data_IF_029648949952
#
_entry.id   IF_029648949952
#
_cell.length_a   1.000
_cell.length_b   1.000
_cell.length_c   1.000
_cell.angle_alpha   90.00
_cell.angle_beta   90.00
_cell.angle_gamma   90.00
#
_symmetry.space_group_name_H-M   'P 1'
#
loop_
_entity.id
_entity.type
_entity.pdbx_description
1 polymer ?
#
# COMPACT_ATOMS: atom_id res chain seq x y z
N UNK A 1 36.34 -38.35 27.06
CA UNK A 1 36.58 -39.09 26.09
C UNK A 1 36.32 -37.79 24.98
N UNK A 2 36.65 -37.20 24.12
CA UNK A 2 36.72 -36.48 23.51
C UNK A 2 36.43 -36.79 21.73
N UNK A 3 35.31 -36.60 21.11
CA UNK A 3 35.10 -36.67 19.86
C UNK A 3 35.07 -35.59 18.71
N UNK A 4 35.75 -34.80 18.45
CA UNK A 4 36.00 -33.43 17.80
C UNK A 4 36.00 -34.12 16.32
N UNK A 5 34.74 -33.95 15.46
CA UNK A 5 35.06 -34.44 13.62
C UNK A 5 34.58 -32.55 13.28
N UNK A 6 35.24 -32.81 12.31
CA UNK A 6 36.25 -31.46 11.44
C UNK A 6 34.82 -31.08 10.39
N UNK A 7 35.24 -29.63 10.49
CA UNK A 7 33.74 -28.87 9.35
C UNK A 7 34.15 -29.73 8.08
N UNK A 8 32.78 -29.73 6.99
CA UNK A 8 32.47 -29.65 5.54
C UNK A 8 32.24 -28.76 5.35
N UNK A 9 32.90 -28.02 4.52
CA UNK A 9 32.63 -26.50 3.26
C UNK A 9 32.28 -27.58 2.53
N UNK A 10 31.08 -26.65 1.49
CA UNK A 10 30.46 -27.02 0.17
C UNK A 10 29.31 -27.01 0.24
N UNK A 11 28.57 -26.03 -0.32
CA UNK A 11 28.52 -25.13 -1.33
C UNK A 11 27.08 -24.30 -1.18
N UNK A 12 28.00 -22.96 -1.44
CA UNK A 12 26.21 -22.15 -1.60
C UNK A 12 25.61 -22.16 -2.79
N UNK A 13 24.52 -22.40 -3.20
CA UNK A 13 23.80 -22.34 -4.63
C UNK A 13 23.99 -20.72 -4.64
N UNK A 14 24.29 -20.39 -5.96
CA UNK A 14 24.37 -18.89 -6.49
C UNK A 14 22.78 -18.26 -6.64
N UNK A 15 23.31 -16.89 -6.06
CA UNK A 15 22.01 -16.09 -6.74
C UNK A 15 22.18 -15.46 -7.61
N UNK A 16 21.34 -16.28 -8.65
CA UNK A 16 21.30 -15.36 -10.26
C UNK A 16 20.58 -14.78 -10.23
N UNK A 17 21.34 -12.75 -10.09
CA UNK A 17 20.52 -11.88 -10.05
C UNK A 17 20.43 -12.06 -11.45
N UNK A 18 19.23 -11.95 -12.70
CA UNK A 18 18.60 -11.38 -13.01
C UNK A 18 18.04 -9.88 -13.40
N UNK A 19 18.97 -8.78 -14.09
CA UNK A 19 18.97 -8.34 -13.79
C UNK A 19 18.56 -8.17 -15.91
N UNK A 20 16.64 -8.02 -15.52
CA UNK A 20 15.87 -7.75 -16.68
C UNK A 20 15.83 -5.84 -16.61
N UNK A 21 16.77 -5.36 -17.55
CA UNK A 21 16.40 -3.75 -18.43
C UNK A 21 15.29 -3.97 -18.71
N UNK A 22 14.22 -3.09 -18.02
CA UNK A 22 13.20 -2.36 -18.43
C UNK A 22 13.52 -1.16 -19.66
N UNK A 23 13.56 -1.23 -20.68
CA UNK A 23 13.96 -0.49 -21.96
C UNK A 23 13.15 0.49 -22.05
N UNK A 24 13.59 1.68 -21.74
CA UNK A 24 12.69 2.96 -21.91
C UNK A 24 12.13 2.99 -23.30
N UNK A 25 10.54 3.39 -23.49
CA UNK A 25 10.16 3.12 -24.81
C UNK A 25 10.02 4.47 -25.17
N UNK A 26 10.79 5.05 -25.80
CA UNK A 26 11.02 6.41 -26.32
C UNK A 26 9.96 6.26 -27.79
N UNK A 27 8.80 7.08 -27.41
CA UNK A 27 7.76 7.42 -28.16
C UNK A 27 8.28 8.38 -29.21
N UNK A 28 8.92 8.58 -30.22
CA UNK A 28 9.20 9.06 -31.33
C UNK A 28 7.22 9.49 -31.65
N UNK A 29 7.41 10.97 -31.67
CA UNK A 29 6.19 11.88 -32.07
C UNK A 29 6.96 12.99 -33.05
N UNK A 30 6.98 12.50 -34.34
CA UNK A 30 7.16 13.25 -35.53
C UNK A 30 7.08 14.69 -35.48
N UNK A 31 8.42 15.20 -35.74
CA UNK A 31 8.54 16.42 -36.26
C UNK A 31 7.48 17.10 -37.13
N UNK A 32 6.45 18.10 -36.86
CA UNK A 32 6.30 19.35 -38.24
C UNK A 32 6.93 20.57 -37.49
N UNK A 33 7.98 20.99 -37.49
CA UNK A 33 8.21 22.64 -37.22
C UNK A 33 7.66 23.20 -38.82
N UNK A 34 7.22 24.01 -38.31
CA UNK A 34 7.27 25.22 -39.09
C UNK A 34 8.52 25.72 -39.04
N UNK A 35 9.92 26.05 -40.43
CA UNK A 35 10.52 26.64 -40.32
C UNK A 35 10.02 27.84 -41.18
N UNK A 36 9.92 28.66 -40.57
CA UNK A 36 9.54 29.96 -41.57
C UNK A 36 10.98 30.54 -42.15
N UNK A 37 10.86 30.13 -43.27
CA UNK A 37 12.63 30.11 -44.33
C UNK A 37 12.26 32.03 -44.86
N UNK A 38 12.48 32.89 -44.16
CA UNK A 38 13.02 34.10 -44.42
C UNK A 38 14.27 34.32 -46.08
N UNK A 39 13.79 34.37 -47.18
CA UNK A 39 14.72 34.16 -47.95
C UNK A 39 14.40 35.82 -48.48
N UNK A 40 15.37 36.50 -48.35
CA UNK A 40 15.99 38.04 -48.61
C UNK A 40 15.57 38.20 -50.15
N UNK A 41 14.96 38.11 -51.03
CA UNK A 41 14.63 38.70 -52.66
C UNK A 41 15.41 40.05 -53.25
N UNK A 42 16.20 39.42 -53.84
CA UNK A 42 17.59 40.46 -54.14
C UNK A 42 16.82 40.48 -56.12
N UNK A 43 16.91 41.70 -56.08
CA UNK A 43 17.00 42.63 -57.31
C UNK A 43 16.82 42.27 -58.44
N UNK A 44 15.84 42.76 -59.09
CA UNK A 44 15.54 43.02 -60.53
C UNK A 44 15.05 45.06 -60.78
N UNK A 45 16.52 45.62 -61.44
CA UNK A 45 16.48 46.95 -62.30
C UNK A 45 17.35 47.27 -62.61
N UNK A 46 17.65 46.55 -63.64
CA UNK A 46 18.71 46.86 -64.57
C UNK A 46 19.11 48.22 -64.30
N UNK A 47 20.20 49.40 -64.25
CA UNK A 47 20.39 50.15 -64.99
C UNK A 47 20.74 50.44 -67.12
N UNK A 48 20.19 50.51 -67.30
CA UNK A 48 21.09 51.07 -68.32
C UNK A 48 21.34 53.03 -68.29
N UNK A 49 22.75 52.76 -68.19
CA UNK A 49 23.28 54.80 -68.03
C UNK A 49 23.73 54.43 -69.52
N UNK A 50 22.61 55.41 -70.55
CA UNK A 50 23.58 56.18 -71.90
C UNK A 50 23.45 57.63 -71.14
N UNK A 51 24.24 58.66 -71.17
CA UNK A 51 24.74 59.62 -70.68
C UNK A 51 23.81 60.69 -71.41
N UNK A 52 23.65 61.98 -71.38
CA UNK A 52 23.09 62.94 -72.17
C UNK A 52 21.99 63.67 -71.66
N UNK A 53 22.17 64.26 -70.38
CA UNK A 53 21.78 66.22 -70.82
C UNK A 53 20.96 66.90 -70.73
N UNK A 54 21.20 67.91 -69.70
CA UNK A 54 20.03 68.85 -69.69
C UNK A 54 18.74 68.63 -68.35
N UNK A 55 19.34 69.40 -67.70
CA UNK A 55 17.56 70.85 -67.25
C UNK A 55 17.34 70.46 -66.15
N UNK A 56 17.37 70.58 -64.79
CA UNK A 56 16.86 71.33 -63.81
C UNK A 56 14.90 70.79 -64.28
N UNK A 57 14.29 69.68 -62.84
CA UNK A 57 13.70 69.88 -62.19
C UNK A 57 13.38 68.60 -61.27
N UNK A 58 13.21 68.18 -60.24
CA UNK A 58 12.62 67.44 -58.74
C UNK A 58 14.15 66.49 -58.50
N UNK A 59 14.81 67.37 -57.54
CA UNK A 59 15.39 66.71 -56.00
C UNK A 59 14.61 67.59 -54.74
N UNK A 60 13.22 68.43 -54.80
CA UNK A 60 13.06 68.57 -53.39
C UNK A 60 11.86 67.26 -52.71
N UNK A 61 12.08 66.09 -53.11
CA UNK A 61 11.23 64.96 -52.72
C UNK A 61 11.82 63.61 -52.49
N UNK A 62 13.01 63.82 -52.15
CA UNK A 62 13.93 62.71 -51.46
C UNK A 62 14.05 62.46 -49.85
N UNK A 63 13.94 63.60 -49.18
CA UNK A 63 14.26 64.43 -48.07
C UNK A 63 12.89 63.64 -46.88
N UNK A 64 11.79 63.79 -47.25
CA UNK A 64 10.69 63.41 -46.80
C UNK A 64 10.33 62.01 -46.74
N UNK A 65 10.96 61.37 -47.80
CA UNK A 65 10.42 59.41 -48.14
C UNK A 65 11.15 59.22 -47.08
N UNK A 66 12.87 59.30 -46.81
CA UNK A 66 13.86 58.91 -46.12
C UNK A 66 13.03 58.74 -44.83
N UNK A 67 12.77 60.17 -44.40
CA UNK A 67 12.26 60.48 -42.94
C UNK A 67 11.08 59.53 -42.76
N UNK A 68 10.20 59.24 -43.83
CA UNK A 68 8.38 58.62 -43.02
C UNK A 68 9.08 57.50 -43.19
N UNK A 69 10.39 56.68 -44.42
CA UNK A 69 10.80 55.30 -44.21
C UNK A 69 11.11 54.67 -42.66
N UNK A 70 12.26 56.01 -42.48
CA UNK A 70 12.72 55.91 -40.94
C UNK A 70 11.73 55.92 -39.71
N UNK A 71 10.62 56.47 -40.21
CA UNK A 71 9.24 56.56 -39.08
C UNK A 71 8.84 55.38 -39.27
N UNK A 72 8.33 54.55 -39.87
CA UNK A 72 8.00 53.14 -40.49
C UNK A 72 8.85 52.10 -39.97
N UNK A 73 9.75 51.90 -40.22
CA UNK A 73 10.97 51.17 -39.46
C UNK A 73 10.75 51.23 -37.68
N UNK A 74 11.00 51.91 -37.28
CA UNK A 74 10.70 52.44 -35.65
C UNK A 74 9.40 51.94 -35.56
N UNK A 75 8.83 52.37 -35.94
CA UNK A 75 6.70 51.65 -35.44
C UNK A 75 7.07 50.58 -35.55
N UNK A 76 7.31 49.89 -36.33
CA UNK A 76 7.57 48.35 -36.98
C UNK A 76 8.04 47.90 -35.85
N UNK A 77 9.52 48.07 -35.49
CA UNK A 77 10.36 47.14 -34.50
C UNK A 77 9.38 47.88 -33.04
N UNK A 78 8.58 48.97 -32.71
CA UNK A 78 8.03 48.99 -31.64
C UNK A 78 6.80 48.19 -31.52
N UNK A 79 5.98 47.90 -32.61
CA UNK A 79 5.06 46.95 -32.78
C UNK A 79 5.07 45.60 -32.70
N UNK A 80 6.46 44.89 -33.48
CA UNK A 80 7.24 43.59 -32.90
C UNK A 80 7.63 43.48 -31.45
N UNK A 81 8.68 44.55 -30.69
CA UNK A 81 8.17 44.52 -29.21
C UNK A 81 7.00 44.10 -28.58
N UNK A 82 6.31 44.86 -28.86
CA UNK A 82 5.30 44.66 -27.99
C UNK A 82 4.19 43.90 -27.96
N UNK A 83 4.24 42.99 -29.67
CA UNK A 83 4.03 41.72 -30.00
C UNK A 83 4.73 40.29 -28.98
N UNK A 84 5.91 40.68 -29.23
CA UNK A 84 6.49 39.99 -27.89
C UNK A 84 6.48 39.44 -27.00
N UNK A 85 5.88 40.86 -26.43
CA UNK A 85 6.01 40.96 -24.53
C UNK A 85 4.68 40.31 -24.24
N UNK A 86 3.45 40.90 -25.36
CA UNK A 86 2.39 40.29 -25.09
C UNK A 86 2.39 38.66 -25.30
N UNK A 87 3.10 38.01 -26.12
CA UNK A 87 3.46 36.71 -26.54
C UNK A 87 3.54 35.73 -25.48
N UNK A 88 4.64 36.45 -24.58
CA UNK A 88 5.67 36.04 -23.52
C UNK A 88 4.72 36.13 -22.58
N UNK A 89 3.73 37.12 -22.16
CA UNK A 89 2.68 37.48 -21.11
C UNK A 89 1.44 36.33 -21.22
N UNK A 90 1.35 36.01 -22.43
CA UNK A 90 0.04 35.20 -22.62
C UNK A 90 1.15 33.90 -22.60
N UNK A 91 2.02 32.98 -22.65
CA UNK A 91 2.90 32.28 -22.56
C UNK A 91 3.30 31.95 -20.78
N UNK A 92 2.95 32.80 -20.30
CA UNK A 92 3.64 32.78 -18.12
C UNK A 92 2.19 32.40 -17.87
N UNK A 93 1.14 33.16 -18.35
CA UNK A 93 -0.16 32.99 -18.13
C UNK A 93 -0.23 31.99 -18.24
N UNK A 94 -0.35 31.19 -19.35
CA UNK A 94 -1.28 29.56 -19.39
C UNK A 94 -0.01 28.51 -18.74
N UNK A 95 1.32 28.88 -18.54
CA UNK A 95 2.01 28.06 -17.72
C UNK A 95 1.73 28.40 -16.30
N UNK A 96 1.17 29.73 -15.90
CA UNK A 96 1.05 29.71 -14.16
C UNK A 96 -0.26 28.64 -14.23
N UNK A 97 -1.34 28.83 -15.55
CA UNK A 97 -2.67 28.10 -15.69
C UNK A 97 -2.95 26.72 -15.51
N UNK A 98 -2.10 26.01 -16.28
CA UNK A 98 -1.37 24.84 -16.49
C UNK A 98 -0.79 24.16 -14.82
N UNK A 99 0.27 24.97 -14.40
CA UNK A 99 0.84 24.28 -13.31
C UNK A 99 -0.43 24.73 -12.13
N UNK A 100 -1.47 25.84 -12.36
CA UNK A 100 -1.92 25.54 -11.08
C UNK A 100 -3.28 24.35 -11.50
N UNK A 101 -3.50 24.17 -12.57
CA UNK A 101 -4.55 22.87 -12.77
C UNK A 101 -3.78 21.15 -12.80
N UNK A 102 -2.11 21.37 -12.42
CA UNK A 102 -1.85 20.26 -11.81
C UNK A 102 -1.93 20.29 -10.15
N UNK A 103 -1.31 21.23 -9.80
CA UNK A 103 -1.70 21.27 -8.47
C UNK A 103 -2.56 20.45 -8.25
N UNK A 104 -3.65 21.33 -8.19
CA UNK A 104 -5.50 20.99 -8.13
C UNK A 104 -5.37 19.38 -8.34
N UNK A 105 -5.00 18.88 -9.45
CA UNK A 105 -4.82 17.60 -9.83
C UNK A 105 -3.96 16.60 -8.64
N UNK A 106 -2.87 17.13 -8.50
CA UNK A 106 -2.38 16.33 -7.44
C UNK A 106 -2.71 16.43 -5.88
N UNK A 107 -3.45 17.47 -5.97
CA UNK A 107 -3.99 17.57 -4.20
C UNK A 107 -5.31 16.75 -4.28
N UNK A 108 -6.04 17.33 -5.38
CA UNK A 108 -6.93 15.81 -5.26
C UNK A 108 -6.62 14.23 -5.47
N UNK A 109 -5.41 14.36 -6.12
CA UNK A 109 -5.29 12.84 -6.60
C UNK A 109 -4.75 12.42 -4.69
N UNK A 110 -3.85 13.08 -4.08
CA UNK A 110 -3.47 12.92 -2.74
C UNK A 110 -4.42 12.87 -1.80
N UNK A 111 -5.43 13.65 -1.86
CA UNK A 111 -6.03 13.50 -0.73
C UNK A 111 -7.21 12.06 -1.03
N UNK A 112 -7.78 11.76 -2.40
CA UNK A 112 -8.53 10.44 -2.76
C UNK A 112 -7.83 9.62 -2.08
N UNK A 113 -5.94 9.20 -2.38
CA UNK A 113 -5.72 8.37 -2.10
C UNK A 113 -5.27 8.45 -0.42
N UNK A 114 -5.31 9.30 0.17
CA UNK A 114 -5.55 9.47 1.76
C UNK A 114 -6.87 9.40 2.06
N UNK A 115 -8.17 9.39 2.02
CA UNK A 115 -9.43 8.97 1.65
C UNK A 115 -8.99 7.56 1.58
N UNK A 116 -8.90 6.56 0.64
CA UNK A 116 -8.80 5.33 0.28
C UNK A 116 -8.17 4.82 1.33
N UNK A 117 -6.93 4.98 1.96
CA UNK A 117 -6.31 4.60 2.48
C UNK A 117 -7.06 4.70 4.23
N UNK A 118 -7.52 5.49 4.57
CA UNK A 118 -8.21 5.73 5.61
C UNK A 118 -9.62 4.96 6.15
N UNK A 119 -10.31 4.40 4.84
CA UNK A 119 -11.19 3.34 4.89
C UNK A 119 -10.69 2.15 4.56
N UNK A 120 -9.98 2.02 4.02
CA UNK A 120 -9.66 0.79 3.88
C UNK A 120 -8.40 -0.14 5.15
N UNK A 121 -7.97 1.51 6.22
CA UNK A 121 -7.75 1.09 7.63
C UNK A 121 -9.14 0.64 8.41
N UNK A 122 -10.05 1.66 8.73
CA UNK A 122 -11.44 1.43 8.96
C UNK A 122 -12.43 -0.02 8.86
N UNK A 123 -11.82 -0.55 7.33
CA UNK A 123 -12.79 -1.53 6.79
C UNK A 123 -11.64 -2.87 8.05
N UNK A 124 -10.52 -2.57 7.97
CA UNK A 124 -9.74 -3.18 8.18
C UNK A 124 -9.78 -3.80 10.13
N UNK A 125 -9.98 -2.35 10.61
CA UNK A 125 -10.67 -1.89 12.54
C UNK A 125 -11.74 -2.96 11.91
N UNK A 126 -12.59 -2.89 11.52
CA UNK A 126 -14.14 -3.92 11.98
C UNK A 126 -13.66 -5.07 11.80
N UNK A 127 -13.02 -4.96 10.36
CA UNK A 127 -12.62 -7.02 10.37
C UNK A 127 -11.98 -7.99 11.26
N UNK A 128 -11.05 -7.69 11.64
CA UNK A 128 -10.03 -7.15 13.22
C UNK A 128 -10.87 -7.11 14.66
N UNK A 129 -12.16 -6.74 15.02
CA UNK A 129 -12.74 -6.60 15.84
C UNK A 129 -14.25 -7.44 16.20
N UNK A 130 -14.11 -8.00 14.72
CA UNK A 130 -15.40 -9.25 14.57
C UNK A 130 -14.45 -10.55 14.93
N UNK A 131 -15.31 -11.31 15.88
CA UNK A 131 -14.65 -12.65 16.77
C UNK A 131 -15.33 -13.30 15.60
N UNK A 132 -14.46 -15.16 15.54
CA UNK A 132 -15.01 -16.51 14.82
C UNK A 132 -15.04 -17.64 15.73
N UNK A 133 -16.07 -18.06 15.39
CA UNK A 133 -15.72 -19.95 16.35
C UNK A 133 -13.71 -20.41 15.52
N UNK A 134 -13.34 -21.09 16.61
CA UNK A 134 -12.11 -21.31 16.45
C UNK A 134 -11.97 -22.57 16.05
N UNK A 135 -12.90 -23.52 15.75
CA UNK A 135 -12.84 -24.23 14.83
C UNK A 135 -14.04 -24.48 14.12
N UNK A 136 -14.06 -24.18 12.45
CA UNK A 136 -15.15 -24.04 11.51
C UNK A 136 -16.02 -25.15 11.22
N UNK A 137 -17.35 -24.86 11.67
CA UNK A 137 -18.61 -25.79 11.43
C UNK A 137 -18.75 -26.93 12.82
N UNK A 138 -17.94 -26.24 14.11
CA UNK A 138 -17.65 -27.09 15.21
C UNK A 138 -19.00 -26.96 15.71
N UNK A 139 -19.20 -27.77 17.23
CA UNK A 139 -20.06 -27.50 18.58
C UNK A 139 -19.47 -28.10 19.64
N UNK A 140 -19.56 -27.64 20.71
CA UNK A 140 -19.50 -27.90 21.73
C UNK A 140 -19.58 -29.09 22.50
N UNK A 141 -18.99 -29.97 22.20
CA UNK A 141 -19.07 -31.14 23.21
C UNK A 141 -18.74 -31.38 24.42
N UNK A 142 -17.82 -30.54 25.00
CA UNK A 142 -18.14 -30.84 26.74
C UNK A 142 -18.09 -29.03 27.20
N UNK A 143 -19.41 -28.88 27.84
CA UNK A 143 -19.43 -27.55 28.66
C UNK A 143 -18.39 -26.96 29.17
N UNK A 144 -18.79 -25.26 29.68
CA UNK A 144 -17.80 -25.00 30.77
C UNK A 144 -18.68 -25.54 32.24
N UNK A 145 -17.63 -25.69 32.95
CA UNK A 145 -17.93 -25.64 34.69
C UNK A 145 -18.39 -27.43 34.55
N UNK A 146 -18.74 -28.20 33.21
CA UNK A 146 -18.52 -29.71 33.59
C UNK A 146 -17.30 -30.23 34.94
N UNK A 147 -18.55 -30.92 35.75
CA UNK A 147 -17.64 -31.44 36.87
C UNK A 147 -17.40 -33.04 36.65
N UNK A 148 -16.33 -33.49 37.80
CA UNK A 148 -15.48 -34.63 37.48
C UNK A 148 -13.96 -35.10 37.76
N UNK A 149 -13.88 -36.33 38.23
CA UNK A 149 -12.66 -36.76 38.28
C UNK A 149 -11.60 -36.23 37.15
N UNK A 150 -12.32 -35.62 36.42
CA UNK A 150 -11.00 -35.86 35.26
C UNK A 150 -9.91 -34.37 34.95
N UNK A 151 -10.43 -33.30 35.69
CA UNK A 151 -10.46 -31.84 36.24
C UNK A 151 -9.26 -31.69 37.32
N UNK A 152 -8.52 -31.04 37.49
CA UNK A 152 -7.31 -31.27 38.68
C UNK A 152 -8.33 -29.95 39.68
N UNK A 153 -8.87 -29.10 38.57
CA UNK A 153 -9.84 -28.20 39.52
C UNK A 153 -10.68 -28.58 40.14
N UNK A 154 -11.52 -30.26 39.63
CA UNK A 154 -12.93 -30.55 39.66
C UNK A 154 -14.09 -30.39 38.81
N UNK A 155 -13.48 -29.45 37.98
CA UNK A 155 -14.48 -28.89 37.04
C UNK A 155 -13.43 -28.51 35.68
N UNK A 156 -14.31 -28.25 34.57
CA UNK A 156 -13.92 -27.66 33.14
C UNK A 156 -13.72 -26.37 32.96
N UNK A 157 -12.43 -26.43 33.25
CA UNK A 157 -12.17 -24.56 33.10
C UNK A 157 -12.96 -24.24 31.52
N UNK A 158 -12.84 -24.70 30.68
CA UNK A 158 -12.91 -24.02 29.08
C UNK A 158 -14.10 -24.81 28.43
N UNK A 159 -13.93 -24.83 27.37
CA UNK A 159 -15.62 -25.55 26.25
C UNK A 159 -14.40 -26.63 25.69
N UNK A 160 -14.61 -27.68 25.44
CA UNK A 160 -14.01 -28.29 24.49
C UNK A 160 -14.92 -28.69 23.09
N UNK A 161 -14.40 -27.83 21.55
CA UNK A 161 -14.98 -27.90 20.46
C UNK A 161 -14.94 -28.87 19.88
N UNK A 162 -15.81 -29.71 19.61
CA UNK A 162 -15.80 -31.09 18.28
C UNK A 162 -14.99 -31.28 17.34
N UNK A 163 -13.73 -31.13 17.16
CA UNK A 163 -12.08 -31.16 16.12
C UNK A 163 -12.03 -32.81 15.75
N UNK A 164 -11.81 -33.35 14.71
CA UNK A 164 -10.50 -34.33 14.38
C UNK A 164 -9.15 -33.77 14.71
N UNK A 165 -8.20 -34.99 14.87
CA UNK A 165 -7.04 -34.32 14.54
C UNK A 165 -6.43 -33.90 13.85
N UNK A 166 -5.90 -32.88 13.66
CA UNK A 166 -5.55 -32.05 12.22
C UNK A 166 -6.59 -30.92 12.14
N UNK A 167 -7.56 -30.87 12.18
CA UNK A 167 -8.83 -29.74 11.86
C UNK A 167 -7.70 -28.43 12.33
N UNK A 168 -8.20 -27.34 10.97
CA UNK A 168 -7.68 -25.85 11.28
C UNK A 168 -8.22 -25.57 12.56
N UNK A 169 -7.20 -24.53 13.35
CA UNK A 169 -7.77 -23.80 14.85
C UNK A 169 -7.40 -22.54 14.21
N UNK A 170 -8.37 -21.25 14.24
CA UNK A 170 -7.77 -20.20 14.29
C UNK A 170 -8.39 -19.47 15.21
N UNK A 171 -8.04 -18.21 15.54
CA UNK A 171 -7.83 -16.68 16.40
C UNK A 171 -8.98 -16.51 16.61
N UNK A 172 -9.77 -16.70 17.38
CA UNK A 172 -11.47 -16.40 17.65
C UNK A 172 -10.95 -14.60 17.42
N UNK A 173 -10.57 -13.38 17.62
CA UNK A 173 -9.93 -11.82 17.52
C UNK A 173 -8.66 -11.81 17.37
N UNK A 174 -8.89 -10.57 16.98
CA UNK A 174 -7.08 -9.92 16.90
C UNK A 174 -7.01 -10.05 18.72
N UNK A 175 -5.09 -9.89 18.62
CA UNK A 175 -4.64 -9.86 19.54
C UNK A 175 -3.25 -10.00 19.61
N UNK A 176 -2.42 -10.39 20.67
CA UNK A 176 -0.87 -10.66 20.42
C UNK A 176 -0.87 -12.19 20.99
N UNK A 177 -0.30 -12.70 20.71
CA UNK A 177 0.13 -13.85 21.09
C UNK A 177 1.62 -13.81 22.55
N UNK A 178 0.81 -14.36 24.02
CA UNK A 178 1.50 -14.55 24.68
C UNK A 178 2.25 -15.69 25.23
N UNK A 179 1.67 -16.87 25.09
CA UNK A 179 2.15 -18.34 25.23
C UNK A 179 2.23 -18.80 24.17
N UNK A 180 3.34 -19.77 23.67
CA UNK A 180 3.16 -21.20 22.29
C UNK A 180 4.13 -22.13 23.00
N UNK A 181 3.50 -23.09 22.89
CA UNK A 181 4.70 -24.39 23.55
C UNK A 181 3.50 -25.65 24.64
N UNK A 182 4.21 -25.94 25.32
CA UNK A 182 4.17 -27.22 25.87
C UNK A 182 2.99 -26.17 27.26
N UNK A 183 2.02 -26.66 27.74
CA UNK A 183 1.24 -26.21 29.28
C UNK A 183 0.68 -26.92 29.88
N UNK A 184 1.54 -28.36 29.88
CA UNK A 184 1.40 -29.33 31.01
C UNK A 184 0.24 -30.34 30.50
N UNK A 185 -0.89 -29.72 31.32
CA UNK A 185 -2.02 -30.55 30.81
C UNK A 185 -2.95 -30.54 29.69
N UNK A 186 -2.40 -28.94 29.24
CA UNK A 186 -3.21 -28.45 28.22
C UNK A 186 -2.31 -29.34 27.02
N UNK A 187 -1.03 -29.47 26.94
CA UNK A 187 -0.87 -30.23 25.86
C UNK A 187 0.54 -29.44 25.29
N UNK A 188 0.35 -29.30 24.26
CA UNK A 188 0.85 -27.51 23.09
C UNK A 188 -0.83 -26.80 23.54
N UNK A 189 -0.24 -26.03 23.44
CA UNK A 189 -1.04 -24.86 23.23
C UNK A 189 -0.54 -22.83 23.29
N UNK A 190 -1.90 -22.45 23.00
CA UNK A 190 -1.48 -21.05 22.34
C UNK A 190 -1.99 -20.23 23.78
N UNK A 191 -1.64 -19.08 23.85
CA UNK A 191 -2.51 -18.27 24.92
C UNK A 191 -2.34 -16.42 23.85
N UNK A 192 -3.55 -16.09 23.93
CA UNK A 192 -3.65 -15.02 23.19
C UNK A 192 -4.22 -13.39 23.84
N UNK A 193 -3.12 -12.99 24.41
CA UNK A 193 -3.75 -11.75 24.80
C UNK A 193 -4.63 -10.84 23.48
N UNK A 194 -5.87 -10.85 24.25
CA UNK A 194 -7.36 -10.19 22.68
C UNK A 194 -6.83 -8.39 22.98
N UNK A 195 -7.60 -8.01 22.42
CA UNK A 195 -7.55 -6.29 22.41
C UNK A 195 -8.43 -5.80 23.24
N UNK A 196 -9.42 -6.28 23.55
CA UNK A 196 -10.40 -6.14 24.30
C UNK A 196 -9.80 -6.31 26.09
N UNK A 197 -8.46 -6.72 26.00
CA UNK A 197 -8.08 -6.62 27.57
C UNK A 197 -7.71 -8.45 27.88
N UNK A 198 -8.67 -9.09 27.26
CA UNK A 198 -8.92 -10.23 27.68
C UNK A 198 -8.15 -11.41 27.48
N UNK A 199 -7.99 -12.86 27.72
CA UNK A 199 -6.99 -13.80 27.16
C UNK A 199 -7.69 -15.09 26.49
N UNK A 200 -7.21 -15.47 25.71
CA UNK A 200 -8.06 -16.49 25.16
C UNK A 200 -7.05 -17.73 25.08
N UNK A 201 -7.25 -18.94 25.65
CA UNK A 201 -6.45 -20.71 25.38
C UNK A 201 -6.78 -20.92 24.19
N UNK A 202 -5.63 -21.98 23.94
CA UNK A 202 -6.01 -23.34 22.72
C UNK A 202 -5.55 -23.82 23.30
N UNK A 203 -6.15 -24.87 23.65
CA UNK A 203 -5.25 -26.20 24.41
C UNK A 203 -5.48 -27.72 22.99
N UNK A 204 -4.46 -28.84 23.76
CA UNK A 204 -4.30 -29.87 22.89
C UNK A 204 -3.86 -29.83 21.55
N UNK A 205 -2.84 -28.84 21.07
CA UNK A 205 -3.21 -28.79 19.27
C UNK A 205 -2.16 -29.51 18.91
N UNK A 206 -2.19 -30.17 17.99
CA UNK A 206 -0.89 -30.85 17.22
C UNK A 206 -0.19 -30.38 16.59
N UNK A 207 -0.12 -29.37 16.07
CA UNK A 207 1.08 -28.57 15.88
C UNK A 207 0.74 -26.81 16.32
N UNK A 208 1.69 -25.49 16.44
CA UNK A 208 1.36 -25.16 16.32
C UNK A 208 2.35 -24.42 15.23
N UNK A 209 1.49 -22.86 14.75
CA UNK A 209 2.09 -22.01 13.54
C UNK A 209 2.50 -20.72 14.01
N UNK A 210 2.16 -20.34 15.33
CA UNK A 210 2.80 -19.00 15.82
C UNK A 210 3.82 -19.03 16.94
N UNK A 211 4.13 -17.81 17.21
CA UNK A 211 5.49 -17.79 18.25
C UNK A 211 5.13 -16.22 19.23
N UNK A 212 5.55 -16.49 20.30
CA UNK A 212 5.18 -15.75 21.31
C UNK A 212 5.22 -13.74 20.73
N UNK A 213 4.94 -13.41 20.81
CA UNK A 213 4.90 -12.12 20.59
C UNK A 213 4.17 -11.45 18.79
N UNK A 214 3.93 -12.94 17.97
CA UNK A 214 3.05 -12.54 17.14
C UNK A 214 1.83 -11.83 17.03
N UNK A 215 1.59 -10.27 16.53
CA UNK A 215 0.12 -10.75 16.18
C UNK A 215 -0.92 -11.59 15.24
N UNK A 216 -1.56 -11.82 15.77
CA UNK A 216 -2.78 -12.69 14.63
C UNK A 216 -4.08 -11.44 15.05
N UNK A 217 -4.69 -11.76 14.32
CA UNK A 217 -6.44 -11.17 13.20
C UNK A 217 -7.17 -12.47 13.71
N UNK A 218 -8.48 -11.74 13.61
CA UNK A 218 -9.59 -12.54 13.92
C UNK A 218 -9.69 -14.15 12.34
N UNK A 219 -9.58 -15.09 12.62
CA UNK A 219 -9.58 -15.73 11.45
C UNK A 219 -8.47 -16.95 11.13
N UNK A 220 -6.89 -15.78 11.56
CA UNK A 220 -5.56 -16.31 11.10
C UNK A 220 -5.62 -17.37 12.12
N UNK A 221 -5.02 -18.63 11.37
CA UNK A 221 -5.02 -19.92 11.68
C UNK A 221 -3.38 -19.92 12.32
N UNK A 222 -3.76 -20.05 13.79
CA UNK A 222 -2.99 -20.49 14.77
C UNK A 222 -2.05 -22.09 15.07
N UNK A 223 -2.72 -23.01 14.80
CA UNK A 223 -2.63 -24.50 14.95
C UNK A 223 -3.73 -25.35 14.41
N UNK A 224 -3.09 -26.53 14.62
CA UNK A 224 -4.01 -27.72 14.31
C UNK A 224 -4.55 -28.17 15.76
N UNK A 225 -6.04 -28.72 15.79
CA UNK A 225 -6.69 -29.72 16.92
C UNK A 225 -5.71 -30.96 17.16
N UNK A 226 -6.00 -31.37 18.19
CA UNK A 226 -5.42 -32.60 18.17
C UNK A 226 -5.74 -33.25 19.21
N UNK A 227 -4.92 -33.96 20.15
CA UNK A 227 -5.45 -34.57 21.43
C UNK A 227 -3.87 -34.65 22.52
N UNK A 228 -3.14 -33.85 22.41
CA UNK A 228 -1.82 -33.82 23.17
C UNK A 228 -1.75 -33.27 24.74
N UNK A 229 -1.26 -33.95 25.68
CA UNK A 229 -1.52 -33.56 27.21
C UNK A 229 -2.37 -34.84 27.79
N UNK A 230 -3.39 -33.76 28.87
CA UNK A 230 -4.13 -34.42 29.38
C UNK A 230 -5.64 -34.61 28.57
N UNK A 231 -6.02 -35.01 27.49
CA UNK A 231 -6.82 -35.40 26.26
C UNK A 231 -7.08 -36.49 26.25
N UNK A 232 -8.52 -37.09 26.08
CA UNK A 232 -8.89 -38.47 26.00
C UNK A 232 -9.61 -38.53 24.79
N UNK A 233 -9.47 -37.81 23.40
CA UNK A 233 -9.23 -37.70 22.03
C UNK A 233 -9.39 -36.63 21.87
N UNK A 234 -9.06 -36.47 20.26
CA UNK A 234 -9.12 -35.56 19.38
C UNK A 234 -10.09 -34.34 20.14
N UNK A 235 -10.48 -33.18 20.27
CA UNK A 235 -10.75 -32.02 20.33
C UNK A 235 -9.74 -30.41 20.15
N UNK A 236 -10.56 -29.55 20.40
CA UNK A 236 -9.90 -27.81 20.73
C UNK A 236 -10.73 -28.00 22.40
N UNK A 237 -9.78 -27.69 23.72
CA UNK A 237 -10.05 -26.81 24.25
C UNK A 237 -9.97 -25.50 24.24
N UNK A 238 -10.84 -25.09 24.62
CA UNK A 238 -10.96 -23.43 24.73
C UNK A 238 -11.39 -22.62 25.28
N UNK A 239 -10.38 -21.54 25.95
CA UNK A 239 -10.81 -20.81 27.04
C UNK A 239 -11.30 -19.36 26.82
N UNK A 240 -11.81 -18.08 27.62
CA UNK A 240 -11.45 -17.00 27.51
C UNK A 240 -11.00 -17.32 28.81
N UNK A 241 -10.33 -15.99 29.15
CA UNK A 241 -9.92 -15.50 30.44
C UNK A 241 -9.67 -14.01 30.92
N UNK A 242 -9.68 -13.33 31.97
CA UNK A 242 -9.55 -12.50 32.74
C UNK A 242 -7.72 -12.25 32.70
N UNK A 243 -7.55 -12.59 33.39
CA UNK A 243 -5.91 -12.78 33.12
C UNK A 243 -4.97 -14.05 32.36
N UNK A 244 -3.84 -14.13 32.49
CA UNK A 244 -3.18 -14.83 31.57
C UNK A 244 -2.99 -16.32 32.12
N UNK A 245 -3.18 -16.49 33.75
CA UNK A 245 -3.00 -17.09 34.48
C UNK A 245 -3.83 -18.52 34.37
N UNK A 246 -4.03 -19.68 35.03
CA UNK A 246 -4.82 -20.48 35.80
C UNK A 246 -5.87 -19.64 36.45
N UNK A 247 -7.01 -20.40 36.27
CA UNK A 247 -7.99 -20.11 37.39
C UNK A 247 -8.94 -19.19 36.93
N UNK A 248 -8.13 -17.90 36.33
CA UNK A 248 -9.19 -16.96 35.99
C UNK A 248 -10.03 -17.18 35.26
N UNK A 249 -10.55 -18.20 34.56
CA UNK A 249 -11.54 -18.76 33.40
C UNK A 249 -12.85 -18.20 33.71
N UNK A 250 -13.47 -17.28 32.30
CA UNK A 250 -14.81 -17.25 32.33
C UNK A 250 -15.01 -17.69 31.87
N UNK A 251 -16.87 -17.65 31.38
CA UNK A 251 -17.92 -18.71 30.22
C UNK A 251 -17.73 -18.23 29.03
N UNK A 252 -16.48 -19.08 28.45
CA UNK A 252 -15.96 -18.94 26.86
C UNK A 252 -17.34 -18.64 25.58
N UNK A 253 -18.87 -19.32 25.97
CA UNK A 253 -19.60 -19.29 25.91
C UNK A 253 -20.50 -18.07 25.68
N UNK A 254 -20.61 -17.48 26.65
CA UNK A 254 -21.24 -16.11 26.67
C UNK A 254 -20.10 -15.27 26.41
N UNK A 255 -18.43 -15.51 26.29
CA UNK A 255 -17.75 -14.22 25.61
C UNK A 255 -17.40 -13.95 24.30
N UNK A 256 -17.56 -15.65 23.59
CA UNK A 256 -17.95 -15.42 21.99
C UNK A 256 -19.05 -15.00 21.47
N UNK A 257 -20.55 -15.29 22.57
CA UNK A 257 -22.10 -14.35 22.07
C UNK A 257 -21.68 -13.06 22.07
N UNK A 258 -21.11 -12.71 23.55
CA UNK A 258 -20.76 -11.19 23.72
C UNK A 258 -20.16 -10.43 22.43
N UNK A 259 -19.31 -11.00 21.96
CA UNK A 259 -18.39 -10.90 20.43
C UNK A 259 -19.45 -11.07 19.35
N UNK A 260 -20.25 -11.73 19.14
CA UNK A 260 -21.39 -11.98 18.07
C UNK A 260 -21.35 -13.47 17.09
N UNK A 261 -20.61 -13.78 17.90
CA UNK A 261 -20.67 -15.17 17.74
C UNK A 261 -21.33 -16.37 17.81
N UNK A 262 -22.20 -17.26 17.33
CA UNK A 262 -22.97 -18.27 17.74
C UNK A 262 -22.21 -19.37 17.94
N UNK A 263 -22.33 -20.14 18.75
CA UNK A 263 -21.74 -21.37 19.67
C UNK A 263 -22.88 -21.62 19.94
#
# INVERSE_FOLDING_TARGET
MAFTRAAGKHRRPSVLSRKSANIAGVAALTTTGVIGTLAPQAIAAEQDLAAEDTGTIRAVALDHSAETVAQRIEEQAHAQQKALDEAEAARKAEAERKAEIKRKAEAKAKKEREERERAAREAERKRLNTFRLPVAGSYVSTSYKSGGSLWSSGSHSGVDFHASSGSSVVAVGSGTVVEAGWGGAYGNNIVIRMNDGSYTQYGHLSSINVSVGQSVGSGDQIGLSGSTGNSTGPHLHFEARTSPEYGSDIDPVAYLREHGVSV
#
